data_IF_583793602793
#
_entry.id   IF_583793602793
#
_cell.length_a   1.000
_cell.length_b   1.000
_cell.length_c   1.000
_cell.angle_alpha   90.00
_cell.angle_beta   90.00
_cell.angle_gamma   90.00
#
_symmetry.space_group_name_H-M   'P 1'
#
loop_
_entity.id
_entity.type
_entity.pdbx_description
1 polymer ?
#
# COMPACT_ATOMS: atom_id res chain seq x y z
N UNK A 1 5.81 32.86 3.22
CA UNK A 1 5.83 31.58 2.74
C UNK A 1 6.40 30.81 4.17
N UNK A 2 5.45 30.13 4.98
CA UNK A 2 6.27 29.58 6.06
C UNK A 2 6.63 28.46 5.76
N UNK A 3 8.51 28.29 5.85
CA UNK A 3 8.51 26.87 5.22
C UNK A 3 8.15 25.29 5.76
N UNK A 4 7.72 25.70 7.19
CA UNK A 4 6.98 24.55 7.62
C UNK A 4 5.78 24.42 7.12
N UNK A 5 5.26 25.10 7.29
CA UNK A 5 3.51 24.87 6.04
C UNK A 5 3.68 24.02 4.64
N UNK A 6 4.41 24.50 3.73
CA UNK A 6 5.49 23.75 2.70
C UNK A 6 5.02 22.04 2.92
N UNK A 7 5.94 21.88 4.04
CA UNK A 7 6.76 20.47 4.51
C UNK A 7 5.44 19.90 4.90
N UNK A 8 4.48 20.32 5.73
CA UNK A 8 3.51 19.51 5.93
C UNK A 8 2.27 19.56 4.79
N UNK A 9 2.34 20.03 4.27
CA UNK A 9 1.43 19.73 2.75
C UNK A 9 1.93 18.94 1.79
N UNK A 10 3.23 18.78 1.93
CA UNK A 10 3.75 18.49 0.84
C UNK A 10 3.47 16.83 1.61
N UNK A 11 4.08 16.92 2.72
CA UNK A 11 3.84 15.10 3.09
C UNK A 11 2.70 14.43 3.54
N UNK A 12 1.37 15.15 3.01
CA UNK A 12 0.15 14.93 3.46
C UNK A 12 -0.57 14.80 2.10
N UNK A 13 -0.02 15.30 0.77
CA UNK A 13 -0.41 15.15 -0.15
C UNK A 13 0.56 13.79 -0.97
N UNK A 14 1.83 13.87 -0.38
CA UNK A 14 2.51 12.32 -0.84
C UNK A 14 1.73 10.83 -0.07
N UNK A 15 1.61 11.34 0.95
CA UNK A 15 0.77 9.80 2.05
C UNK A 15 -0.90 9.94 1.11
N UNK A 16 -1.28 10.73 0.84
CA UNK A 16 -2.82 10.62 0.06
C UNK A 16 -2.31 10.14 -1.12
N UNK A 17 -1.61 10.62 -2.40
CA UNK A 17 -1.15 10.18 -3.46
C UNK A 17 -0.82 8.41 -3.31
N UNK A 18 0.23 7.94 -2.63
CA UNK A 18 0.57 6.86 -1.95
C UNK A 18 -0.69 5.83 -1.63
N UNK A 19 -1.80 6.49 -0.96
CA UNK A 19 -2.55 5.56 -0.56
C UNK A 19 -3.66 5.65 -1.59
N UNK A 20 -3.92 6.62 -2.46
CA UNK A 20 -4.82 6.06 -3.58
C UNK A 20 -4.25 5.30 -4.13
N UNK A 21 -3.17 5.10 -4.71
CA UNK A 21 -2.23 4.07 -5.59
C UNK A 21 -2.59 2.56 -5.16
N UNK A 22 -2.34 2.46 -3.77
CA UNK A 22 -3.02 1.15 -3.24
C UNK A 22 -4.08 0.64 -2.85
N UNK A 23 -5.03 1.94 -2.84
CA UNK A 23 -6.58 1.24 -2.64
C UNK A 23 -6.93 1.21 -4.51
N UNK A 24 -6.42 1.54 -5.55
CA UNK A 24 -7.08 1.41 -6.83
C UNK A 24 -6.20 -0.13 -7.56
N UNK A 25 -5.08 0.22 -6.90
CA UNK A 25 -3.97 -1.16 -7.75
C UNK A 25 -3.39 -0.40 -9.23
N UNK A 26 -3.43 1.09 -9.33
CA UNK A 26 -2.88 1.94 -10.18
C UNK A 26 -1.69 2.29 -9.75
N UNK A 27 -0.48 1.32 -9.35
CA UNK A 27 0.82 1.65 -8.45
C UNK A 27 1.59 1.17 -9.43
N UNK A 28 2.69 1.56 -9.21
CA UNK A 28 4.04 1.32 -9.76
C UNK A 28 4.52 -0.31 -9.41
N UNK A 29 3.60 -1.18 -9.85
CA UNK A 29 3.77 -2.63 -9.35
C UNK A 29 3.81 -3.41 -10.57
N UNK A 30 4.37 -4.38 -10.89
CA UNK A 30 4.67 -5.12 -12.21
C UNK A 30 3.26 -5.75 -12.47
N UNK A 31 1.98 -5.99 -11.68
CA UNK A 31 0.87 -6.40 -11.95
C UNK A 31 -0.07 -5.39 -12.82
N UNK A 32 0.01 -4.06 -12.29
CA UNK A 32 -0.25 -2.92 -13.65
C UNK A 32 0.11 -2.91 -14.19
N UNK A 33 1.44 -2.63 -14.26
CA UNK A 33 2.68 -2.06 -15.36
C UNK A 33 2.05 -3.26 -16.84
N UNK A 34 2.08 -4.63 -16.72
CA UNK A 34 2.25 -5.57 -17.56
C UNK A 34 0.48 -5.24 -18.25
N UNK A 35 -0.18 -5.06 -17.04
CA UNK A 35 -1.67 -4.44 -17.32
C UNK A 35 -2.13 -3.25 -18.71
N UNK A 36 -1.07 -2.40 -18.71
CA UNK A 36 -1.27 -1.21 -19.71
C UNK A 36 0.31 -1.23 -20.29
N UNK A 37 1.31 -2.77 -20.78
CA UNK A 37 1.90 -3.28 -21.57
C UNK A 37 3.33 -2.07 -20.97
N UNK A 38 3.68 -1.22 -19.98
CA UNK A 38 4.70 -1.00 -19.44
C UNK A 38 5.73 -1.47 -18.84
N UNK A 39 5.66 -2.93 -18.19
CA UNK A 39 6.04 -4.23 -18.04
C UNK A 39 5.96 -5.48 -18.98
N UNK A 40 7.09 -5.92 -18.63
CA UNK A 40 7.08 -7.49 -19.97
C UNK A 40 5.97 -8.40 -19.03
N UNK A 41 6.13 -8.53 -17.52
CA UNK A 41 6.38 -9.46 -16.86
C UNK A 41 5.28 -8.74 -15.99
N UNK A 42 4.31 -9.13 -14.86
CA UNK A 42 3.59 -9.02 -13.75
C UNK A 42 4.51 -9.65 -12.45
N UNK A 43 5.15 -10.58 -12.71
CA UNK A 43 6.23 -11.16 -11.81
C UNK A 43 6.48 -10.02 -10.69
N UNK A 44 6.92 -10.51 -9.71
CA UNK A 44 7.43 -9.67 -8.64
C UNK A 44 8.67 -10.10 -8.62
N UNK A 45 9.78 -8.99 -8.21
CA UNK A 45 11.20 -9.45 -8.39
C UNK A 45 12.05 -10.59 -6.99
N UNK A 46 10.88 -11.09 -6.49
CA UNK A 46 10.94 -11.89 -4.99
C UNK A 46 10.77 -13.55 -5.86
N UNK A 47 10.26 -13.35 -7.14
CA UNK A 47 10.15 -14.71 -7.64
C UNK A 47 8.92 -15.41 -7.36
N UNK A 48 7.89 -15.32 -6.19
CA UNK A 48 6.83 -15.96 -5.67
C UNK A 48 5.59 -16.06 -6.40
N UNK A 49 5.25 -14.32 -6.75
CA UNK A 49 3.91 -14.34 -7.40
C UNK A 49 3.93 -12.87 -8.19
N UNK A 50 2.88 -12.90 -8.99
CA UNK A 50 2.72 -11.26 -9.54
C UNK A 50 2.76 -10.25 -9.09
N UNK A 51 3.51 -8.99 -9.06
CA UNK A 51 3.44 -7.82 -8.17
C UNK A 51 2.23 -7.34 -7.82
N UNK A 52 1.36 -7.76 -7.44
CA UNK A 52 -0.06 -6.96 -6.69
C UNK A 52 -0.05 -6.11 -5.41
N UNK A 53 -0.86 -5.59 -5.31
CA UNK A 53 -0.89 -4.44 -4.31
C UNK A 53 -0.71 -5.55 -2.30
N UNK A 54 -1.66 -6.37 -2.92
CA UNK A 54 -1.92 -7.85 -1.65
C UNK A 54 -0.69 -8.52 -1.38
N UNK A 55 -0.06 -8.97 -3.16
CA UNK A 55 1.26 -9.31 -2.74
C UNK A 55 2.36 -8.82 -2.03
N UNK A 56 2.54 -7.20 -2.73
CA UNK A 56 3.56 -6.48 -1.84
C UNK A 56 3.47 -6.02 -0.42
N UNK A 57 2.17 -5.61 0.43
CA UNK A 57 1.87 -5.09 1.51
C UNK A 57 1.90 -6.73 2.63
N UNK A 58 1.20 -7.74 1.76
CA UNK A 58 1.44 -9.19 2.62
C UNK A 58 2.67 -10.08 2.40
N UNK A 59 2.60 -10.49 1.17
CA UNK A 59 3.26 -11.88 0.91
C UNK A 59 4.43 -11.59 0.27
N UNK A 60 4.88 -10.62 -0.15
CA UNK A 60 6.56 -10.63 -0.74
C UNK A 60 7.49 -10.52 0.19
N UNK A 61 8.44 -11.54 0.04
CA UNK A 61 9.63 -11.82 0.88
C UNK A 61 10.17 -10.68 1.24
N UNK A 62 10.68 -10.29 0.58
CA UNK A 62 11.76 -9.28 0.25
C UNK A 62 10.89 -7.35 1.29
N UNK A 63 10.08 -7.78 1.43
CA UNK A 63 9.17 -6.73 2.09
C UNK A 63 9.25 -7.13 3.63
N UNK A 64 9.71 -8.23 4.05
CA UNK A 64 9.28 -9.07 5.15
C UNK A 64 9.58 -7.51 6.08
N UNK A 65 10.67 -7.32 6.26
CA UNK A 65 11.17 -6.56 6.83
C UNK A 65 11.08 -4.71 7.83
N UNK A 66 9.92 -4.62 6.04
CA UNK A 66 9.22 -3.49 6.61
C UNK A 66 8.22 -3.87 6.86
N UNK A 67 7.37 -5.34 7.50
CA UNK A 67 5.83 -5.62 7.39
C UNK A 67 5.63 -5.08 9.38
N UNK A 68 6.54 -5.37 9.79
CA UNK A 68 6.93 -5.55 11.40
C UNK A 68 5.75 -4.66 12.14
N UNK A 69 5.78 -3.39 11.11
CA UNK A 69 3.98 -2.50 12.05
C UNK A 69 2.90 -2.87 11.49
N UNK A 70 2.62 -3.62 10.21
CA UNK A 70 1.55 -4.27 9.57
C UNK A 70 0.82 -5.42 10.28
N UNK A 71 2.30 -6.25 11.07
CA UNK A 71 1.72 -7.15 11.23
C UNK A 71 1.41 -7.13 13.20
N UNK A 72 1.72 -5.89 13.74
CA UNK A 72 1.59 -5.16 14.89
C UNK A 72 0.12 -4.75 14.95
N UNK A 73 -0.16 -4.44 13.85
CA UNK A 73 -1.80 -3.44 13.27
C UNK A 73 -2.92 -5.01 13.67
N UNK A 74 -2.43 -5.94 13.67
CA UNK A 74 -3.28 -7.07 13.74
C UNK A 74 -2.92 -8.61 13.66
N UNK A 75 -3.53 -9.40 14.61
CA UNK A 75 -2.69 -10.73 14.54
C UNK A 75 -4.16 -12.04 14.04
N UNK A 76 -5.68 -11.10 13.37
CA UNK A 76 -6.58 -12.06 12.97
C UNK A 76 -6.61 -11.79 11.59
N UNK A 77 -6.74 -10.22 11.15
CA UNK A 77 -6.87 -9.61 9.97
C UNK A 77 -5.97 -10.06 8.78
N UNK A 78 -4.56 -10.99 8.88
CA UNK A 78 -3.72 -10.83 7.72
C UNK A 78 -4.03 -10.96 6.58
N UNK A 79 -3.85 -10.21 5.43
CA UNK A 79 -3.79 -10.14 4.64
C UNK A 79 -5.40 -9.43 4.13
N UNK A 80 -6.10 -8.77 5.05
CA UNK A 80 -7.42 -8.13 4.60
C UNK A 80 -6.91 -6.36 3.70
N UNK A 81 -7.23 -6.56 2.80
CA UNK A 81 -7.03 -5.13 2.36
C UNK A 81 -7.46 -4.16 2.96
N UNK A 82 -9.14 -4.60 2.52
CA UNK A 82 -9.95 -3.15 3.70
C UNK A 82 -9.33 -2.90 5.02
N UNK A 83 -9.19 -3.32 5.58
CA UNK A 83 -8.67 -2.93 6.97
C UNK A 83 -7.62 -2.26 6.99
N UNK A 84 -6.60 -2.86 6.00
CA UNK A 84 -5.14 -1.41 5.91
C UNK A 84 -5.45 -0.69 5.03
N UNK A 85 -6.40 -0.51 3.93
CA UNK A 85 -6.26 0.43 2.96
C UNK A 85 -7.40 1.48 3.72
N UNK A 86 -8.36 1.35 4.70
CA UNK A 86 -9.60 2.05 5.25
C UNK A 86 -9.96 1.72 4.13
N UNK A 87 -10.39 1.15 3.36
CA UNK A 87 -11.84 0.96 2.06
C UNK A 87 -12.44 0.05 2.93
N UNK A 88 -13.87 0.11 2.33
CA UNK A 88 -14.87 -1.11 2.85
C UNK A 88 -15.09 -1.60 1.89
N UNK A 89 -14.65 -3.10 1.54
CA UNK A 89 -15.48 -4.25 0.68
C UNK A 89 -16.94 -4.63 1.38
N UNK A 90 -17.91 -5.20 -0.08
CA UNK A 90 -18.82 -5.34 -0.21
C UNK A 90 -19.35 -6.41 1.01
N UNK A 91 -17.81 -7.13 0.66
CA UNK A 91 -17.78 -8.19 2.24
C UNK A 91 -17.54 -8.01 4.13
N UNK A 92 -17.54 -6.63 3.88
CA UNK A 92 -17.30 -6.69 5.39
C UNK A 92 -18.95 -5.84 6.11
N UNK A 93 -18.85 -5.34 7.56
CA UNK A 93 -19.65 -5.38 8.04
C UNK A 93 -20.33 -4.50 8.09
N UNK A 94 -21.93 -4.27 8.05
CA UNK A 94 -22.57 -3.10 8.12
C UNK A 94 -21.73 -1.38 9.03
N UNK A 95 -21.58 -1.98 10.25
CA UNK A 95 -20.57 -1.28 11.53
C UNK A 95 -18.90 -1.23 10.84
N UNK A 96 -18.58 -1.65 10.13
CA UNK A 96 -16.59 -1.13 9.15
C UNK A 96 -16.86 0.10 9.58
N UNK A 97 -15.49 0.21 10.33
CA UNK A 97 -14.52 1.64 10.05
C UNK A 97 -13.04 0.99 9.93
N UNK A 98 -12.58 2.32 9.25
CA UNK A 98 -11.24 2.07 8.68
C UNK A 98 -10.37 2.43 10.11
N UNK A 99 -9.53 1.60 9.94
CA UNK A 99 -8.03 1.28 10.92
C UNK A 99 -7.18 2.53 10.53
N UNK A 100 -6.91 3.63 10.96
CA UNK A 100 -6.07 4.66 10.44
C UNK A 100 -4.62 4.03 11.18
N UNK A 101 -4.43 3.46 11.54
CA UNK A 101 -2.83 2.63 12.06
C UNK A 101 -2.31 2.02 11.11
N UNK A 102 -3.46 1.33 10.64
CA UNK A 102 -2.90 -0.01 10.05
C UNK A 102 -2.91 0.55 7.84
N UNK A 103 -3.78 1.76 8.12
CA UNK A 103 -3.30 2.44 6.97
C UNK A 103 -2.12 3.21 7.02
N UNK A 104 -1.75 4.23 8.11
CA UNK A 104 -0.49 5.00 8.13
C UNK A 104 0.74 3.79 8.06
N UNK A 105 0.33 2.30 8.14
CA UNK A 105 1.01 1.29 8.13
C UNK A 105 1.91 1.06 6.90
N UNK A 106 0.69 0.98 6.27
CA UNK A 106 0.90 0.66 4.74
C UNK A 106 1.17 1.65 4.01
N UNK A 107 1.14 2.46 4.20
CA UNK A 107 1.70 3.85 3.44
C UNK A 107 3.04 3.87 3.25
N UNK A 108 3.69 3.70 5.35
CA UNK A 108 5.07 4.35 5.36
C UNK A 108 5.73 2.78 4.79
N UNK A 109 4.83 1.42 4.31
CA UNK A 109 6.09 0.93 3.58
C UNK A 109 6.01 1.18 2.43
N UNK A 110 5.00 1.48 2.08
CA UNK A 110 5.41 2.16 0.56
C UNK A 110 6.44 3.11 -0.27
N UNK A 111 6.38 3.73 0.86
CA UNK A 111 6.83 4.94 0.71
C UNK A 111 8.82 4.47 1.20
N UNK A 112 9.14 3.95 2.20
CA UNK A 112 10.23 3.38 3.04
C UNK A 112 10.50 2.32 1.33
N UNK A 113 10.02 1.96 1.21
CA UNK A 113 10.52 0.77 -0.21
C UNK A 113 11.09 1.65 -1.51
N UNK A 114 10.84 2.65 -1.82
CA UNK A 114 10.71 3.80 -3.11
C UNK A 114 10.23 3.13 -4.00
N UNK A 115 9.20 1.72 -3.60
CA UNK A 115 8.70 1.14 -4.95
C UNK A 115 7.20 2.53 -5.41
N UNK A 116 6.33 3.13 -4.67
CA UNK A 116 5.46 3.39 -4.89
C UNK A 116 5.78 5.32 -4.55
N UNK A 117 5.20 6.38 -4.93
CA UNK A 117 5.84 7.52 -5.02
C UNK A 117 4.69 8.09 -5.43
N UNK A 118 4.40 9.86 -5.11
CA UNK A 118 3.63 10.40 -5.27
C UNK A 118 4.27 10.81 -6.59
N UNK A 119 2.65 10.88 -7.72
CA UNK A 119 2.61 11.54 -9.04
C UNK A 119 2.93 12.93 -9.65
#
# INVERSE_FOLDING_TARGET
>A
MDPRSTNYLWLVVERSGVLAQLRTGMARLNGYLSRINVAELEQCACGQAGETVEHFLFRCRERTAHRTELLQCTNIHRGNISFFLGRKSPSDAQNWTPNWEAARASIRLAIVTGRLDVV
#
